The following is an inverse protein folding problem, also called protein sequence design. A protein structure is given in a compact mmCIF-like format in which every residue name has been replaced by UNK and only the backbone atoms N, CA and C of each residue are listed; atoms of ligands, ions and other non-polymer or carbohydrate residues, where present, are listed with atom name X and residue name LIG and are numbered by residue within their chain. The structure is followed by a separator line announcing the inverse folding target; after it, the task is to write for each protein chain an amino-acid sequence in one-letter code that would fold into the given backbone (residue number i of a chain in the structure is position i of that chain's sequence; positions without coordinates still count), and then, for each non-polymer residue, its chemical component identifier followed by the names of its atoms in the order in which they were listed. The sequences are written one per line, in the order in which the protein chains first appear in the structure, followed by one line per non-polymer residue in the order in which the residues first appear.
data_IF_428849758021
#
_entry.id   IF_428849758021
#
_cell.length_a   1.000
_cell.length_b   1.000
_cell.length_c   1.000
_cell.angle_alpha   90.00
_cell.angle_beta   90.00
_cell.angle_gamma   90.00
#
_symmetry.space_group_name_H-M   'P 1'
#
loop_
_entity.id
_entity.type
_entity.pdbx_description
1 polymer ?
#
# COMPACT_ATOMS: atom_id res chain seq x y z
N UNK A 1 -12.33 12.50 -19.30
CA UNK A 1 -13.57 12.37 -18.35
C UNK A 1 -12.84 12.49 -16.89
N UNK A 2 -13.36 13.51 -15.62
CA UNK A 2 -12.43 13.42 -14.73
C UNK A 2 -12.96 12.04 -13.83
N UNK A 3 -12.41 11.01 -13.13
CA UNK A 3 -12.60 9.91 -12.15
C UNK A 3 -12.66 10.32 -10.80
N UNK A 4 -12.76 10.18 -9.67
CA UNK A 4 -11.98 10.79 -8.52
C UNK A 4 -12.58 9.11 -7.55
N UNK A 5 -11.75 8.67 -6.85
CA UNK A 5 -11.64 7.96 -5.80
C UNK A 5 -11.02 7.79 -4.43
N UNK A 6 -11.77 7.53 -3.51
CA UNK A 6 -11.43 7.58 -1.77
C UNK A 6 -11.06 6.09 -1.54
N UNK A 7 -10.09 6.13 -0.40
CA UNK A 7 -9.74 4.93 0.63
C UNK A 7 -9.76 5.86 2.26
N UNK A 8 -10.72 5.43 3.07
CA UNK A 8 -10.22 5.43 4.65
C UNK A 8 -9.50 4.54 5.24
N UNK A 9 -8.50 4.72 5.35
CA UNK A 9 -7.03 3.60 5.71
C UNK A 9 -7.02 3.50 7.34
N UNK A 10 -7.26 2.22 7.37
CA UNK A 10 -7.77 1.95 8.76
C UNK A 10 -6.12 1.04 9.18
N UNK A 11 -6.38 1.30 11.21
CA UNK A 11 -5.03 0.59 11.34
C UNK A 11 -4.91 -1.09 11.11
N UNK A 12 -3.75 -1.38 10.92
CA UNK A 12 -3.74 -3.20 10.88
C UNK A 12 -2.77 -3.65 12.04
N UNK A 13 -2.12 -4.77 12.43
CA UNK A 13 -1.33 -5.27 13.27
C UNK A 13 -0.85 -3.94 14.52
N UNK A 14 -1.62 -3.39 14.83
CA UNK A 14 -1.57 -2.21 15.89
C UNK A 14 -1.46 -2.41 17.28
N UNK A 15 -1.80 -3.70 17.63
CA UNK A 15 -1.47 -4.16 18.72
C UNK A 15 0.41 -4.44 19.18
N UNK A 16 0.89 -4.87 18.01
CA UNK A 16 2.85 -5.41 17.87
C UNK A 16 3.30 -3.91 17.36
N UNK A 17 2.38 -2.90 17.02
CA UNK A 17 3.00 -2.08 16.41
C UNK A 17 3.20 -0.69 17.53
N UNK A 18 2.30 -0.67 18.31
CA UNK A 18 2.18 0.13 19.69
C UNK A 18 1.66 1.31 18.72
N UNK A 19 1.23 1.39 17.75
CA UNK A 19 0.69 2.79 17.28
C UNK A 19 -0.31 2.63 16.66
N UNK A 20 -1.14 3.35 15.95
CA UNK A 20 -2.52 3.19 15.61
C UNK A 20 -2.69 3.96 14.01
N UNK A 21 -1.86 3.59 12.86
CA UNK A 21 -1.88 4.27 11.38
C UNK A 21 -3.12 4.22 11.17
N UNK A 22 -3.49 5.91 10.18
CA UNK A 22 -4.56 5.90 10.10
C UNK A 22 -4.65 7.16 8.93
N UNK A 23 -5.69 7.50 8.02
CA UNK A 23 -5.57 8.24 7.05
C UNK A 23 -6.51 8.16 6.28
N UNK A 24 -5.78 9.13 4.65
CA UNK A 24 -6.72 8.71 3.67
C UNK A 24 -6.10 8.62 2.16
N UNK A 25 -6.51 8.32 1.56
CA UNK A 25 -6.19 8.37 -0.10
C UNK A 25 -6.88 8.74 -1.32
N UNK A 26 -6.69 9.67 -1.83
CA UNK A 26 -7.27 10.13 -3.11
C UNK A 26 -6.31 10.58 -4.23
N UNK A 27 -7.23 9.87 -4.80
CA UNK A 27 -7.02 9.56 -6.71
C UNK A 27 -7.92 10.33 -7.53
N UNK A 28 -7.44 10.90 -8.53
CA UNK A 28 -8.24 11.81 -9.36
C UNK A 28 -7.57 11.20 -10.49
N UNK A 29 -7.68 10.59 -11.72
CA UNK A 29 -7.83 10.33 -13.26
C UNK A 29 -8.40 11.08 -13.97
N UNK A 30 -7.89 11.93 -14.85
CA UNK A 30 -7.55 12.75 -16.15
C UNK A 30 -7.32 12.00 -17.30
N UNK A 31 -7.68 12.85 -18.50
CA UNK A 31 -7.44 12.09 -19.69
C UNK A 31 -5.78 11.74 -19.99
N UNK A 32 -4.58 12.78 -18.88
CA UNK A 32 -3.39 12.26 -19.20
C UNK A 32 -2.55 12.75 -17.83
N UNK A 33 -3.18 12.23 -16.81
CA UNK A 33 -2.78 11.95 -15.62
C UNK A 33 -3.31 11.21 -14.39
N UNK A 34 -2.85 10.36 -13.55
CA UNK A 34 -3.28 10.18 -12.24
C UNK A 34 -2.66 11.29 -11.23
N UNK A 35 -3.55 11.74 -10.58
CA UNK A 35 -3.43 12.54 -9.24
C UNK A 35 -3.64 11.36 -8.11
N UNK A 36 -2.52 11.34 -7.23
CA UNK A 36 -2.72 10.42 -5.91
C UNK A 36 -2.47 11.63 -5.13
N UNK A 37 -3.40 11.67 -3.57
CA UNK A 37 -2.80 12.23 -2.89
C UNK A 37 -3.13 10.87 -1.68
N UNK A 38 -1.87 10.81 -0.31
CA UNK A 38 -2.33 10.01 0.21
C UNK A 38 -1.29 10.92 1.93
N UNK A 39 -2.34 10.80 3.12
CA UNK A 39 -2.13 11.54 4.04
C UNK A 39 -2.10 10.78 5.19
N UNK A 40 -1.48 10.69 6.20
CA UNK A 40 -1.26 9.38 7.06
C UNK A 40 -0.73 9.83 8.02
N UNK A 41 -1.63 9.46 9.51
CA UNK A 41 -1.04 9.79 11.02
C UNK A 41 -0.64 9.31 11.89
N UNK A 42 -0.27 9.28 12.59
CA UNK A 42 0.25 8.14 13.91
C UNK A 42 0.77 7.15 13.13
N UNK A 43 1.94 7.14 12.49
CA UNK A 43 2.80 6.05 11.83
C UNK A 43 4.16 6.00 12.45
N UNK A 44 4.57 5.00 12.68
CA UNK A 44 6.08 4.53 12.59
C UNK A 44 6.69 6.20 13.04
N UNK A 45 7.58 6.77 13.45
CA UNK A 45 8.11 7.93 13.22
C UNK A 45 9.10 8.12 12.61
N UNK A 46 9.68 9.11 12.05
CA UNK A 46 11.02 9.38 11.22
C UNK A 46 11.70 7.72 10.40
N UNK A 47 10.70 7.50 9.76
CA UNK A 47 11.33 6.18 8.80
C UNK A 47 10.15 6.42 7.52
N UNK A 48 10.68 5.24 6.45
CA UNK A 48 10.56 5.83 5.20
C UNK A 48 8.91 4.25 5.82
N UNK A 49 7.77 5.06 4.99
CA UNK A 49 6.87 4.41 4.59
C UNK A 49 6.58 3.61 3.31
N UNK A 50 6.31 2.16 3.13
CA UNK A 50 6.63 1.88 1.81
C UNK A 50 4.71 1.75 1.62
N UNK A 51 4.36 1.94 0.35
CA UNK A 51 2.80 2.78 -0.05
C UNK A 51 2.68 1.59 -1.43
N UNK A 52 1.70 1.17 -1.89
CA UNK A 52 0.89 0.34 -2.93
C UNK A 52 -0.57 0.31 -2.42
N UNK A 53 -0.80 0.28 -4.04
CA UNK A 53 -2.16 -0.59 -4.65
C UNK A 53 -2.05 -1.52 -4.85
N UNK A 54 -2.74 -2.32 -4.20
CA UNK A 54 -2.92 -4.39 -4.11
C UNK A 54 -3.93 -4.65 -5.17
N UNK A 55 -4.21 -5.24 -5.89
CA UNK A 55 -5.39 -6.50 -6.34
C UNK A 55 -4.87 -7.49 -7.01
N UNK A 56 -6.38 -7.96 -7.21
CA UNK A 56 -6.33 -9.52 -8.27
C UNK A 56 -5.82 -8.89 -9.73
N UNK A 57 -5.46 -9.67 -10.40
CA UNK A 57 -4.83 -9.74 -11.84
C UNK A 57 -6.12 -10.14 -13.12
N UNK A 58 -7.25 -11.20 -12.22
CA UNK A 58 -8.07 -11.66 -12.65
C UNK A 58 -9.59 -10.21 -12.89
N UNK A 59 -9.18 -9.59 -12.46
CA UNK A 59 -10.08 -8.22 -11.78
C UNK A 59 -11.31 -8.67 -10.86
N UNK A 60 -10.62 -9.78 -9.89
CA UNK A 60 -11.60 -9.82 -8.40
C UNK A 60 -11.34 -8.66 -7.68
N UNK A 61 -12.47 -8.36 -6.55
CA UNK A 61 -12.61 -7.18 -6.14
C UNK A 61 -11.82 -7.51 -4.62
N UNK A 62 -10.36 -6.78 -4.24
CA UNK A 62 -9.86 -6.45 -3.58
C UNK A 62 -10.21 -5.98 -1.70
N UNK A 63 -10.43 -6.80 -1.19
CA UNK A 63 -10.49 -6.75 0.13
C UNK A 63 -9.91 -6.45 1.55
N UNK A 64 -9.58 -4.97 2.03
CA UNK A 64 -9.08 -4.83 3.17
C UNK A 64 -8.82 -6.16 4.50
N UNK A 65 -7.17 -6.36 4.20
CA UNK A 65 -6.66 -7.32 5.22
C UNK A 65 -7.52 -7.35 6.75
N UNK A 66 -8.09 -7.94 7.53
CA UNK A 66 -7.99 -8.06 8.66
C UNK A 66 -7.71 -9.09 9.67
N UNK A 67 -7.25 -8.99 10.69
CA UNK A 67 -6.83 -10.03 12.18
C UNK A 67 -6.86 -11.33 11.16
N UNK A 68 -8.77 -11.40 10.47
CA UNK A 68 -8.89 -12.82 9.81
C UNK A 68 -7.95 -13.70 9.42
N UNK A 69 -7.31 -12.74 8.68
CA UNK A 69 -6.23 -12.83 8.15
C UNK A 69 -4.58 -13.70 8.46
N UNK A 70 -4.62 -13.75 9.83
CA UNK A 70 -4.05 -14.14 10.54
C UNK A 70 -4.24 -15.75 10.65
N UNK A 71 -3.53 -16.80 10.26
CA UNK A 71 -3.70 -18.08 9.24
C UNK A 71 -2.98 -18.88 10.43
N UNK A 72 -1.48 -18.24 10.80
CA UNK A 72 -0.87 -18.94 11.34
C UNK A 72 -1.15 -18.27 12.93
N UNK A 73 -1.81 -18.00 13.59
CA UNK A 73 -2.18 -17.09 14.71
C UNK A 73 -0.66 -16.73 15.27
N UNK A 74 0.24 -15.83 14.79
CA UNK A 74 0.79 -15.51 15.50
C UNK A 74 0.66 -13.86 15.94
N UNK A 75 -0.65 -13.86 15.94
CA UNK A 75 -0.43 -12.09 16.17
C UNK A 75 -0.46 -11.21 15.31
N UNK A 76 0.06 -11.57 13.93
CA UNK A 76 0.33 -10.50 13.02
C UNK A 76 -0.27 -10.91 11.91
N UNK A 77 -0.86 -10.29 10.97
CA UNK A 77 -1.11 -10.17 9.76
C UNK A 77 -0.60 -9.58 8.24
N UNK A 78 0.69 -11.26 8.11
CA UNK A 78 1.75 -10.29 7.09
C UNK A 78 1.66 -10.34 6.04
N UNK A 79 2.26 -9.76 4.94
CA UNK A 79 2.64 -9.34 3.73
C UNK A 79 1.65 -10.95 2.82
N UNK A 80 2.14 -12.09 3.00
CA UNK A 80 1.65 -13.20 2.29
C UNK A 80 0.49 -13.53 3.03
N UNK A 81 0.11 -13.55 4.09
CA UNK A 81 -1.54 -13.68 4.55
C UNK A 81 -2.20 -12.35 3.38
N UNK A 82 -1.97 -11.41 3.56
CA UNK A 82 -3.12 -10.87 2.53
C UNK A 82 -3.12 -10.89 1.43
N UNK A 83 -2.89 -12.01 0.38
CA UNK A 83 -2.65 -12.13 -0.95
C UNK A 83 -3.99 -12.36 -0.84
N UNK A 84 -4.71 -13.56 -0.29
CA UNK A 84 -6.14 -14.78 -0.26
C UNK A 84 -6.43 -13.44 -0.43
N UNK A 85 -6.75 -12.44 0.19
CA UNK A 85 -8.05 -11.69 0.58
C UNK A 85 -7.77 -10.06 -0.46
N UNK A 86 -6.33 -9.51 -0.76
CA UNK A 86 -6.26 -8.19 -1.12
C UNK A 86 -5.57 -8.35 -2.17
N UNK A 87 -5.11 -10.04 -2.69
CA UNK A 87 -4.22 -10.13 -3.91
C UNK A 87 -2.67 -9.71 -3.92
N UNK A 88 -2.17 -9.53 -5.27
CA UNK A 88 -0.75 -9.04 -5.38
C UNK A 88 -0.36 -7.60 -5.31
N UNK A 89 0.89 -7.35 -4.45
CA UNK A 89 1.08 -6.04 -4.35
C UNK A 89 1.41 -5.16 -5.69
N UNK A 90 1.10 -4.25 -6.22
CA UNK A 90 0.96 -3.86 -7.76
C UNK A 90 1.73 -2.51 -8.20
N UNK A 91 1.12 -1.54 -7.60
CA UNK A 91 1.52 0.04 -8.22
C UNK A 91 2.32 0.63 -6.80
N UNK A 92 3.63 0.79 -6.37
CA UNK A 92 4.62 1.97 -5.45
C UNK A 92 3.69 3.10 -5.61
N UNK A 93 3.68 3.60 -4.33
CA UNK A 93 3.64 5.31 -4.37
C UNK A 93 5.01 5.54 -3.67
N UNK A 94 5.74 5.86 -4.97
CA UNK A 94 7.17 6.28 -4.74
C UNK A 94 7.95 7.82 -5.29
N UNK A 95 8.52 7.74 -5.64
CA UNK A 95 8.83 8.79 -6.54
C UNK A 95 8.85 8.62 -8.11
N UNK A 96 8.12 7.51 -8.34
CA UNK A 96 8.09 7.26 -9.99
C UNK A 96 7.36 5.98 -9.70
N UNK A 97 6.10 6.49 -9.90
CA UNK A 97 5.18 5.04 -9.73
C UNK A 97 4.73 4.38 -10.73
N UNK A 98 4.94 5.18 -12.09
CA UNK A 98 4.69 4.29 -13.51
C UNK A 98 6.44 3.48 -14.06
N UNK A 99 7.40 3.80 -12.79
CA UNK A 99 7.97 2.34 -13.44
C UNK A 99 7.75 1.06 -12.80
N UNK A 100 6.61 1.27 -11.98
CA UNK A 100 6.64 0.32 -11.08
C UNK A 100 7.34 -0.87 -10.35
N UNK A 101 8.74 -0.53 -9.88
CA UNK A 101 9.86 -0.42 -9.24
C UNK A 101 9.59 -0.66 -7.60
N UNK A 102 8.85 -1.76 -7.07
CA UNK A 102 9.09 -1.78 -5.79
C UNK A 102 10.06 -1.67 -4.43
N UNK A 103 11.22 -2.02 -5.19
CA UNK A 103 12.26 -2.59 -4.02
C UNK A 103 13.07 -1.17 -4.19
N UNK A 104 12.64 -0.30 -3.22
CA UNK A 104 13.57 1.06 -3.74
C UNK A 104 13.14 1.62 -2.16
N UNK A 105 14.27 2.83 -2.50
CA UNK A 105 14.13 3.63 -1.06
C UNK A 105 13.35 5.18 -1.27
N UNK A 106 12.17 5.26 -2.31
CA UNK A 106 12.07 6.49 -2.92
C UNK A 106 10.94 7.35 -2.48
N UNK A 107 10.37 5.91 -1.21
CA UNK A 107 9.22 6.16 -0.90
C UNK A 107 8.59 7.59 0.40
N UNK A 108 7.43 7.91 0.41
CA UNK A 108 6.96 9.09 1.77
C UNK A 108 7.89 9.01 3.42
N UNK A 109 8.19 9.10 4.30
CA UNK A 109 9.37 9.55 5.21
C UNK A 109 8.48 10.08 6.49
N UNK A 110 7.94 8.93 7.24
CA UNK A 110 6.84 10.32 8.52
C UNK A 110 8.11 11.09 8.96
N UNK A 111 7.14 12.39 10.05
CA UNK A 111 7.73 13.21 10.45
C UNK A 111 8.53 12.65 11.70
N UNK A 112 8.56 13.54 12.75
CA UNK A 112 8.46 13.55 14.19
C UNK A 112 6.54 12.73 14.95
N UNK A 113 6.15 13.21 14.50
CA UNK A 113 4.93 13.14 14.95
C UNK A 113 3.67 11.60 14.62
N UNK A 114 5.18 11.32 13.31
CA UNK A 114 4.52 10.35 12.50
C UNK A 114 3.21 10.58 11.61
N UNK A 115 3.25 11.75 11.73
CA UNK A 115 2.87 12.21 10.06
C UNK A 115 3.76 12.09 8.54
N UNK A 116 2.55 11.29 7.57
CA UNK A 116 3.31 12.38 6.13
C UNK A 116 2.20 12.55 5.05
N UNK A 117 2.68 13.56 4.25
CA UNK A 117 1.76 13.67 3.39
C UNK A 117 2.61 13.66 1.65
N UNK A 118 1.74 12.16 0.99
CA UNK A 118 2.58 11.86 -0.48
C UNK A 118 1.60 12.75 -1.02
N UNK A 119 2.29 13.40 -2.45
CA UNK A 119 1.11 13.89 -3.75
C UNK A 119 2.08 13.26 -4.70
N UNK A 120 1.35 13.12 -5.61
CA UNK A 120 2.39 12.84 -7.32
C UNK A 120 1.43 13.29 -8.69
N UNK A 121 1.61 13.54 -9.43
CA UNK A 121 1.16 13.41 -10.30
C UNK A 121 1.86 12.61 -11.63
N UNK A 122 1.74 11.19 -11.98
CA UNK A 122 1.46 10.32 -12.68
C UNK A 122 1.11 10.48 -13.78
N UNK A 123 1.93 10.26 -14.97
CA UNK A 123 1.48 9.99 -16.58
C UNK A 123 0.88 8.78 -16.92
N UNK A 124 -0.40 9.04 -16.93
CA UNK A 124 -1.10 7.83 -16.94
C UNK A 124 -0.54 6.85 -18.21
N UNK A 125 -0.46 7.29 -19.44
CA UNK A 125 -0.10 6.29 -20.58
C UNK A 125 1.15 5.66 -20.12
N UNK A 126 2.50 6.47 -19.56
CA UNK A 126 2.98 5.13 -19.16
C UNK A 126 2.94 4.30 -18.31
N UNK A 127 1.96 4.71 -17.06
CA UNK A 127 1.92 3.92 -15.82
C UNK A 127 1.07 2.31 -16.89
N UNK A 128 -0.47 2.93 -17.45
CA UNK A 128 -0.86 1.99 -18.09
C UNK A 128 -0.19 0.81 -19.11
N UNK A 129 1.36 1.71 -19.89
CA UNK A 129 1.79 0.50 -20.57
C UNK A 129 2.71 0.22 -20.28
N UNK A 130 3.30 0.17 -18.40
CA UNK A 130 3.95 -0.48 -17.50
C UNK A 130 3.25 -1.47 -17.05
N UNK A 131 1.67 -1.31 -16.27
CA UNK A 131 0.78 -2.19 -16.18
C UNK A 131 0.64 -2.64 -17.02
N UNK A 132 0.43 -2.81 -17.88
CA UNK A 132 0.04 -3.77 -19.12
C UNK A 132 0.91 -4.64 -19.32
N UNK A 133 2.42 -4.07 -19.61
CA UNK A 133 3.47 -4.93 -19.66
C UNK A 133 3.89 -6.17 -18.33
N UNK A 134 3.40 -5.50 -16.88
CA UNK A 134 3.31 -6.52 -16.17
C UNK A 134 2.28 -7.48 -15.61
N UNK A 135 1.25 -6.79 -15.73
CA UNK A 135 0.23 -7.62 -16.01
C UNK A 135 -0.92 -7.88 -16.39
N UNK A 136 -1.00 -7.62 -17.94
CA UNK A 136 -1.08 -7.69 -19.30
C UNK A 136 -2.56 -7.01 -19.67
N UNK A 137 -2.80 -6.28 -18.75
CA UNK A 137 -3.76 -5.27 -18.96
C UNK A 137 -3.32 -3.98 -18.66
N UNK A 138 -4.16 -2.86 -19.48
CA UNK A 138 -3.99 -1.55 -18.96
C UNK A 138 -5.20 -1.05 -17.99
N UNK A 139 -6.35 -1.78 -17.60
CA UNK A 139 -7.44 -1.48 -16.99
C UNK A 139 -6.47 -1.52 -15.28
N UNK A 140 -6.83 -0.09 -14.55
CA UNK A 140 -6.12 -0.23 -13.86
C UNK A 140 -7.09 -0.42 -12.13
N UNK A 141 -8.37 -0.06 -12.67
CA UNK A 141 -9.33 -0.76 -11.82
C UNK A 141 -9.53 -0.18 -10.27
N UNK A 142 -9.27 0.86 -10.09
CA UNK A 142 -8.75 1.31 -8.65
C UNK A 142 -9.99 1.13 -7.74
N UNK A 143 -11.10 1.11 -8.09
CA UNK A 143 -12.40 0.92 -6.89
C UNK A 143 -12.40 -0.77 -6.59
N UNK A 144 -11.39 -1.58 -7.59
CA UNK A 144 -11.34 -3.19 -7.26
C UNK A 144 -10.30 -3.22 -6.12
N UNK A 145 -9.36 -2.26 -5.89
CA UNK A 145 -7.88 -2.25 -5.61
C UNK A 145 -8.33 -2.10 -3.90
N UNK A 146 -7.29 -2.32 -3.58
CA UNK A 146 -6.69 -1.54 -1.77
C UNK A 146 -5.92 -1.16 -1.88
N UNK A 147 -5.81 0.08 -0.37
CA UNK A 147 -4.22 0.54 -0.44
C UNK A 147 -3.63 0.08 0.73
N UNK A 148 -2.39 -0.67 0.56
CA UNK A 148 -2.08 -0.77 1.73
C UNK A 148 -0.45 0.29 2.45
N UNK A 149 0.05 0.90 3.46
CA UNK A 149 0.94 1.43 4.36
C UNK A 149 1.59 0.28 4.91
N UNK A 150 2.82 0.40 4.69
CA UNK A 150 3.90 -0.84 4.90
C UNK A 150 4.98 0.09 5.95
N UNK A 151 5.81 -0.76 6.60
CA UNK A 151 6.72 -0.43 7.49
C UNK A 151 6.91 -0.39 9.04
N UNK A 152 7.68 -0.90 9.78
CA UNK A 152 8.09 -1.04 11.24
C UNK A 152 9.35 -0.70 11.15
N UNK A 153 9.84 -0.11 12.72
CA UNK A 153 11.38 0.07 13.19
C UNK A 153 11.43 -1.08 13.27
N UNK A 154 13.20 -1.77 13.30
CA UNK A 154 13.79 -3.09 13.40
C UNK A 154 13.97 -3.03 14.71
N UNK A 155 13.14 -2.16 15.94
CA UNK A 155 13.13 -2.33 16.86
C UNK A 155 12.15 -3.39 17.52
N UNK A 156 10.94 -3.41 16.80
CA UNK A 156 9.41 -4.24 16.88
C UNK A 156 10.85 -5.83 16.44
N UNK A 157 9.84 -5.88 17.71
CA UNK A 157 10.15 -7.41 17.72
C UNK A 157 9.48 -8.63 17.38
N UNK A 158 9.26 -8.96 15.93
CA UNK A 158 8.36 -9.64 15.18
C UNK A 158 8.60 -11.16 15.23
N UNK A 159 7.50 -11.48 15.59
CA UNK A 159 7.78 -13.08 15.62
C UNK A 159 8.47 -13.93 14.58
N UNK A 160 9.31 -14.58 14.37
CA UNK A 160 9.53 -15.41 13.35
C UNK A 160 9.04 -16.51 12.59
N UNK A 161 7.43 -16.34 12.77
CA UNK A 161 7.09 -16.95 11.86
C UNK A 161 6.52 -15.54 10.48
N UNK A 162 6.74 -14.55 11.04
CA UNK A 162 6.32 -13.26 10.11
C UNK A 162 6.75 -13.25 8.64
N UNK A 163 6.06 -13.87 7.75
CA UNK A 163 7.06 -13.58 6.45
C UNK A 163 6.90 -12.11 6.00
N UNK A 164 7.49 -12.18 4.33
CA UNK A 164 7.29 -10.89 3.57
C UNK A 164 8.53 -10.41 3.11
N UNK A 165 9.80 -11.03 3.46
CA UNK A 165 11.50 -11.01 3.00
C UNK A 165 11.17 -10.86 1.44
N UNK A 166 11.44 -9.38 0.84
CA UNK A 166 11.84 -9.20 -0.20
C UNK A 166 13.21 -9.55 -1.42
N UNK A 167 13.87 -9.31 -0.29
CA UNK A 167 15.40 -9.40 -0.52
C UNK A 167 16.38 -9.43 0.99
N UNK A 168 17.54 -9.18 0.68
CA UNK A 168 18.43 -8.88 1.75
C UNK A 168 18.51 -7.80 2.70
N UNK A 169 18.00 -6.90 1.79
CA UNK A 169 17.95 -5.47 2.65
C UNK A 169 16.39 -5.25 2.95
N UNK A 170 15.56 -5.20 2.16
CA UNK A 170 14.24 -5.06 2.45
C UNK A 170 13.21 -6.49 3.11
N UNK A 171 13.99 -6.44 4.43
CA UNK A 171 12.81 -7.49 4.99
C UNK A 171 11.54 -7.14 5.78
N UNK A 172 11.27 -8.41 6.37
CA UNK A 172 9.52 -7.90 7.06
C UNK A 172 9.40 -7.10 7.77
N UNK A 173 10.35 -5.99 8.12
CA UNK A 173 10.12 -4.92 8.81
C UNK A 173 9.95 -3.61 8.09
N UNK A 174 10.15 -3.56 6.92
CA UNK A 174 9.72 -2.60 5.50
C UNK A 174 8.62 -3.35 5.49
N UNK A 175 8.27 -4.52 4.52
CA UNK A 175 7.12 -5.24 4.55
C UNK A 175 5.50 -5.18 5.11
N UNK A 176 5.72 -5.38 6.53
CA UNK A 176 5.17 -5.76 7.28
C UNK A 176 3.75 -4.53 7.10
N UNK A 177 2.21 -5.07 6.62
CA UNK A 177 1.70 -4.24 6.64
C UNK A 177 1.18 -3.55 7.94
N UNK A 178 0.98 -1.90 8.20
CA UNK A 178 0.47 -1.10 9.02
C UNK A 178 -0.57 -0.54 8.86
N UNK A 179 -1.33 -0.52 7.73
CA UNK A 179 -2.53 -0.11 7.49
C UNK A 179 -3.32 -0.34 6.12
N UNK A 180 -4.26 -0.09 6.03
CA UNK A 180 -5.12 -0.68 4.65
C UNK A 180 -6.52 0.11 4.63
N UNK A 181 -6.76 0.02 3.45
CA UNK A 181 -8.20 0.81 2.85
C UNK A 181 -8.64 0.20 1.63
N UNK A 182 -9.93 0.34 1.67
CA UNK A 182 -10.43 0.16 0.14
C UNK A 182 -11.01 1.27 -0.27
N UNK A 183 -10.48 0.96 -1.92
CA UNK A 183 -10.31 2.46 -2.69
C UNK A 183 -12.24 2.28 -3.47
N UNK A 184 -12.32 3.10 -3.52
CA UNK A 184 -13.92 3.64 -3.95
C UNK A 184 -14.25 4.12 -4.82
N UNK A 185 -14.72 4.08 -5.63
CA UNK A 185 -15.21 5.66 -6.76
C UNK A 185 -16.23 6.72 -5.79
N UNK A 186 -15.96 7.76 -6.02
CA UNK A 186 -16.80 9.20 -5.77
C UNK A 186 -17.86 9.32 -6.80
N UNK A 187 -18.70 8.92 -6.67
CA UNK A 187 -20.23 9.87 -7.73
C UNK A 187 -19.92 11.03 -7.45
#
# INVERSE_FOLDING_TARGET
MVQKYVAEIKPLNEAIIGTKPHGTAEFTVSDDALHIEVEMFDTPKNMQHWEHFHGFTDGKDAQPATMAQDVNHDGVVDLPETEAVSGTTMVPFDAEPHQMDIANDTYPVSDDQGHFKYVKHVPLADLKAQFKKVFGTDDLDLDKRVIYIHGVPDAVKLPDTVGGNLNEKYDKHVTLPIAVGKIKSVK
#
